data_IF_538192332341
#
_entry.id   IF_538192332341
#
_cell.length_a   1.000
_cell.length_b   1.000
_cell.length_c   1.000
_cell.angle_alpha   90.00
_cell.angle_beta   90.00
_cell.angle_gamma   90.00
#
_symmetry.space_group_name_H-M   'P 1'
#
loop_
_entity.id
_entity.type
_entity.pdbx_description
1 polymer ?
#
# COMPACT_ATOMS: atom_id res chain seq x y z
N UNK A 1 7.61 4.45 40.72
CA UNK A 1 6.92 5.28 39.65
C UNK A 1 8.43 5.14 38.64
N UNK A 2 8.82 4.53 38.01
CA UNK A 2 9.69 4.67 37.08
C UNK A 2 9.18 5.77 35.93
N UNK A 3 9.56 7.17 36.14
CA UNK A 3 9.24 7.70 34.82
C UNK A 3 9.98 7.14 33.77
N UNK A 4 9.35 6.61 32.59
CA UNK A 4 9.16 6.30 31.28
C UNK A 4 10.10 7.96 30.65
N UNK A 5 11.58 7.89 30.63
CA UNK A 5 12.47 8.91 30.07
C UNK A 5 12.19 8.34 28.58
N UNK A 6 10.97 9.59 27.83
CA UNK A 6 11.18 9.06 26.59
C UNK A 6 12.05 9.42 26.41
N UNK A 7 12.89 8.56 24.83
CA UNK A 7 14.03 7.96 24.37
C UNK A 7 13.66 9.31 23.38
N UNK A 8 14.93 10.38 23.27
CA UNK A 8 15.20 10.77 22.43
C UNK A 8 16.08 10.39 21.60
N UNK A 9 14.64 10.13 20.69
CA UNK A 9 14.73 9.52 19.16
C UNK A 9 16.27 10.44 18.73
N UNK A 10 17.51 9.88 17.94
CA UNK A 10 18.80 10.68 17.72
C UNK A 10 17.89 11.24 16.43
N UNK A 11 18.28 12.65 16.22
CA UNK A 11 17.80 13.74 15.55
C UNK A 11 17.77 13.34 13.88
N UNK A 12 18.71 12.27 14.07
CA UNK A 12 18.85 11.53 12.81
C UNK A 12 17.49 10.59 12.24
N UNK A 13 16.83 9.55 13.12
CA UNK A 13 15.85 8.96 13.16
C UNK A 13 14.96 9.60 13.33
N UNK A 14 14.31 10.65 13.64
CA UNK A 14 13.61 11.86 13.59
C UNK A 14 13.55 12.53 11.98
N UNK A 15 14.73 12.57 11.90
CA UNK A 15 14.23 13.25 10.29
C UNK A 15 14.40 12.37 8.95
N UNK A 16 14.96 11.39 9.41
CA UNK A 16 14.81 10.18 8.45
C UNK A 16 13.39 9.68 8.51
N UNK A 17 12.46 9.58 9.79
CA UNK A 17 11.27 9.30 9.72
C UNK A 17 10.70 10.19 9.40
N UNK A 18 10.62 11.78 9.31
CA UNK A 18 9.86 12.96 8.51
C UNK A 18 9.89 12.43 7.33
N UNK A 19 11.28 12.58 6.50
CA UNK A 19 11.75 12.75 5.45
C UNK A 19 10.87 11.36 4.37
N UNK A 20 10.85 9.79 5.40
CA UNK A 20 10.13 9.11 4.47
C UNK A 20 8.17 9.10 4.71
N UNK A 21 8.13 9.78 5.74
CA UNK A 21 6.64 10.21 5.59
C UNK A 21 6.25 10.92 4.52
N UNK A 22 6.75 12.34 4.49
CA UNK A 22 6.88 12.70 3.27
C UNK A 22 6.99 12.17 1.88
N UNK A 23 7.52 11.31 1.70
CA UNK A 23 7.88 10.63 0.31
C UNK A 23 6.68 9.39 0.13
N UNK A 24 6.13 8.69 1.04
CA UNK A 24 4.99 7.91 0.83
C UNK A 24 4.03 8.90 0.57
N UNK A 25 3.46 10.22 1.61
CA UNK A 25 2.86 10.68 1.23
C UNK A 25 2.73 11.61 -0.64
N UNK A 26 3.90 11.73 -0.95
CA UNK A 26 4.06 12.03 -2.34
C UNK A 26 3.83 11.27 -3.63
N UNK A 27 3.94 9.73 -3.26
CA UNK A 27 3.85 8.49 -3.82
C UNK A 27 2.41 8.12 -3.84
N UNK A 28 1.83 8.45 -2.69
CA UNK A 28 0.08 8.25 -2.81
C UNK A 28 -0.55 9.45 -3.46
N UNK A 29 0.07 10.24 -3.24
CA UNK A 29 -0.48 11.67 -4.37
C UNK A 29 -0.78 11.31 -6.05
N UNK A 30 0.81 11.20 -6.68
CA UNK A 30 1.02 10.78 -7.39
C UNK A 30 0.63 9.55 -8.10
N UNK A 31 0.18 8.18 -7.17
CA UNK A 31 -0.67 7.42 -7.66
C UNK A 31 -1.90 7.73 -7.88
N UNK A 32 -2.68 8.67 -6.95
CA UNK A 32 -4.09 9.22 -6.88
C UNK A 32 -4.22 9.62 -8.09
N UNK A 33 -3.36 10.78 -8.78
CA UNK A 33 -3.49 11.63 -10.15
C UNK A 33 -4.03 11.14 -10.99
N UNK A 34 -2.50 10.16 -11.42
CA UNK A 34 -2.62 8.75 -12.64
C UNK A 34 -3.48 7.65 -12.60
N UNK A 35 -4.52 7.84 -11.23
CA UNK A 35 -5.50 6.70 -11.43
C UNK A 35 -4.61 5.58 -11.33
N UNK A 36 -3.61 5.56 -10.51
CA UNK A 36 -2.50 4.00 -10.23
C UNK A 36 -2.66 3.45 -8.46
N UNK A 37 -2.20 2.35 -8.57
CA UNK A 37 -2.15 1.56 -7.58
C UNK A 37 -0.64 0.69 -7.31
N UNK A 38 -0.68 0.41 -5.72
CA UNK A 38 0.63 -0.10 -5.84
C UNK A 38 -0.27 -1.71 -5.53
N UNK A 39 0.52 -2.75 -6.71
CA UNK A 39 0.24 -3.95 -6.44
C UNK A 39 1.43 -5.12 -6.03
N UNK A 40 1.29 -5.97 -5.42
CA UNK A 40 2.17 -6.68 -4.85
C UNK A 40 1.56 -8.50 -5.74
N UNK A 41 2.85 -9.09 -6.32
CA UNK A 41 2.90 -10.40 -6.64
C UNK A 41 2.38 -11.32 -5.66
N UNK A 42 1.68 -12.54 -5.58
CA UNK A 42 1.16 -13.70 -5.30
C UNK A 42 2.17 -14.63 -4.53
N UNK A 43 3.13 -14.54 -5.12
CA UNK A 43 4.21 -15.32 -5.34
C UNK A 43 5.90 -14.99 -4.04
N UNK A 44 6.75 -15.55 -3.57
CA UNK A 44 7.13 -15.78 -2.74
C UNK A 44 8.49 -14.66 -3.07
N UNK A 45 8.12 -14.09 -4.25
CA UNK A 45 9.22 -13.01 -4.43
C UNK A 45 8.38 -11.74 -3.74
N UNK A 46 7.24 -11.36 -3.92
CA UNK A 46 6.45 -10.79 -3.11
C UNK A 46 7.06 -8.64 -4.12
N UNK A 47 7.18 -9.27 -5.49
CA UNK A 47 7.02 -8.05 -6.11
C UNK A 47 6.82 -6.60 -6.48
N UNK A 48 6.67 -5.49 -6.12
CA UNK A 48 5.83 -5.40 -6.33
C UNK A 48 5.89 -4.22 -7.24
N UNK A 49 4.58 -3.42 -7.98
CA UNK A 49 4.57 -3.07 -9.29
C UNK A 49 3.50 -2.16 -9.52
N UNK A 50 3.65 -1.05 -10.30
CA UNK A 50 2.45 -0.09 -10.80
C UNK A 50 1.21 -0.81 -11.80
N UNK A 51 -0.05 -0.90 -11.37
CA UNK A 51 -1.33 -1.49 -12.17
C UNK A 51 -2.26 0.03 -11.35
N UNK A 52 -2.88 -0.07 -12.81
CA UNK A 52 -4.58 0.68 -12.97
C UNK A 52 -4.80 0.48 -12.79
N UNK A 53 -5.89 1.56 -11.76
CA UNK A 53 -6.88 0.89 -10.51
C UNK A 53 -8.50 0.74 -11.20
N UNK A 54 -8.86 1.48 -12.32
CA UNK A 54 -9.94 0.99 -13.19
C UNK A 54 -9.65 -0.44 -13.55
N UNK A 55 -8.58 -0.85 -14.35
CA UNK A 55 -8.63 -2.09 -14.91
C UNK A 55 -8.72 -3.04 -13.81
N UNK A 56 -7.74 -2.88 -12.63
CA UNK A 56 -8.25 -3.93 -11.56
C UNK A 56 -9.35 -3.98 -10.75
N UNK A 57 -10.03 -2.87 -10.29
CA UNK A 57 -11.22 -3.35 -10.02
C UNK A 57 -12.32 -3.42 -10.91
N UNK A 58 -11.99 -3.53 -11.98
CA UNK A 58 -12.66 -4.12 -13.13
C UNK A 58 -12.97 -5.89 -13.52
N UNK A 59 -11.62 -6.23 -13.24
CA UNK A 59 -11.24 -7.57 -13.19
C UNK A 59 -11.42 -8.14 -11.59
N UNK A 60 -11.43 -7.54 -10.76
CA UNK A 60 -11.71 -8.46 -9.30
C UNK A 60 -12.91 -8.33 -9.18
N UNK A 61 -13.90 -7.45 -9.78
CA UNK A 61 -15.04 -7.27 -9.86
C UNK A 61 -15.82 -8.73 -10.78
N UNK A 62 -15.28 -8.78 -11.82
CA UNK A 62 -15.30 -9.74 -12.72
C UNK A 62 -15.23 -11.29 -12.06
N UNK A 63 -14.03 -11.83 -11.41
CA UNK A 63 -13.72 -12.66 -11.26
C UNK A 63 -14.85 -13.10 -9.65
N UNK A 64 -14.99 -11.82 -8.98
CA UNK A 64 -15.58 -12.57 -7.67
C UNK A 64 -17.16 -13.23 -8.19
N UNK A 65 -17.56 -12.19 -9.03
CA UNK A 65 -19.14 -12.51 -9.64
C UNK A 65 -19.26 -13.61 -10.57
N UNK A 66 -18.12 -14.22 -10.90
CA UNK A 66 -17.77 -15.75 -11.34
C UNK A 66 -17.32 -16.68 -10.24
N UNK A 67 -16.55 -16.57 -9.18
CA UNK A 67 -16.65 -17.36 -8.19
C UNK A 67 -17.90 -17.60 -7.33
N UNK A 68 -19.09 -16.41 -7.37
CA UNK A 68 -19.82 -16.62 -6.26
C UNK A 68 -20.74 -17.54 -7.44
N UNK A 69 -21.15 -17.54 -8.22
CA UNK A 69 -21.47 -18.48 -9.39
C UNK A 69 -21.59 -19.82 -9.07
N UNK A 70 -19.96 -20.24 -8.86
CA UNK A 70 -19.50 -21.65 -8.57
C UNK A 70 -19.60 -22.25 -6.95
N UNK A 71 -20.41 -21.57 -6.48
CA UNK A 71 -19.93 -22.25 -4.88
C UNK A 71 -21.79 -22.48 -4.40
N UNK A 72 -22.49 -22.09 -5.44
CA UNK A 72 -24.40 -22.49 -5.55
C UNK A 72 -24.57 -23.75 -6.00
N UNK A 73 -23.61 -24.66 -6.33
CA UNK A 73 -23.99 -26.15 -6.76
C UNK A 73 -23.38 -27.01 -6.29
#
# INVERSE_FOLDING_TARGET
MEMFSNPILSKSIYERAHYEQQLIEQIRNDLKSFDLILRRTHDHQNVFYLGDRKLFEKLSNEFMLQTDLFEID
#
